data_IF_278508986197
#
_entry.id   IF_278508986197
#
_cell.length_a   1.000
_cell.length_b   1.000
_cell.length_c   1.000
_cell.angle_alpha   90.00
_cell.angle_beta   90.00
_cell.angle_gamma   90.00
#
_symmetry.space_group_name_H-M   'P 1'
#
loop_
_entity.id
_entity.type
_entity.pdbx_description
1 polymer ?
#
# COMPACT_ATOMS: atom_id res chain seq x y z
N UNK A 1 -33.23 -7.99 -25.42
CA UNK A 1 -32.49 -8.15 -24.28
C UNK A 1 -33.72 -8.33 -23.42
N UNK A 2 -33.58 -9.25 -22.41
CA UNK A 2 -34.27 -10.19 -21.29
C UNK A 2 -35.21 -8.71 -20.33
N UNK A 3 -36.32 -9.24 -20.40
CA UNK A 3 -37.70 -7.90 -19.61
C UNK A 3 -36.82 -7.91 -18.22
N UNK A 4 -36.30 -6.79 -18.36
CA UNK A 4 -35.45 -6.37 -16.43
C UNK A 4 -36.83 -5.34 -16.00
N UNK A 5 -37.45 -5.66 -14.73
CA UNK A 5 -38.17 -5.39 -13.53
C UNK A 5 -37.02 -4.27 -12.91
N UNK A 6 -37.62 -3.06 -13.44
CA UNK A 6 -36.73 -1.92 -12.97
C UNK A 6 -37.13 -2.15 -11.44
N UNK A 7 -37.90 -2.37 -10.44
CA UNK A 7 -38.62 -1.95 -9.30
C UNK A 7 -37.84 -2.83 -8.10
N UNK A 8 -37.68 -4.33 -8.45
CA UNK A 8 -37.37 -4.80 -7.93
C UNK A 8 -36.01 -5.13 -7.59
N UNK A 9 -35.31 -4.76 -8.95
CA UNK A 9 -33.59 -4.47 -9.25
C UNK A 9 -33.48 -3.45 -8.25
N UNK A 10 -34.47 -2.13 -8.03
CA UNK A 10 -33.66 -1.02 -7.26
C UNK A 10 -33.97 -1.30 -5.69
N UNK A 11 -34.93 -1.68 -5.14
CA UNK A 11 -35.16 -2.26 -4.35
C UNK A 11 -33.88 -3.32 -3.74
N UNK A 12 -33.50 -4.16 -4.34
CA UNK A 12 -32.43 -4.92 -4.31
C UNK A 12 -30.83 -4.30 -4.10
N UNK A 13 -30.78 -3.18 -4.78
CA UNK A 13 -29.75 -2.34 -5.20
C UNK A 13 -29.86 -1.40 -4.21
N UNK A 14 -30.43 -0.56 -3.73
CA UNK A 14 -30.43 0.31 -2.54
C UNK A 14 -30.48 -0.44 -1.27
N UNK A 15 -30.79 -1.90 -0.93
CA UNK A 15 -30.49 -2.46 0.00
C UNK A 15 -28.90 -2.77 0.33
N UNK A 16 -28.66 -3.24 -0.80
CA UNK A 16 -26.67 -3.36 -0.87
C UNK A 16 -26.44 -2.37 -0.76
N UNK A 17 -26.58 -0.49 -1.18
CA UNK A 17 -25.30 0.46 -0.60
C UNK A 17 -25.97 0.91 0.74
N UNK A 18 -26.98 0.24 1.27
CA UNK A 18 -27.49 -0.06 2.73
C UNK A 18 -26.37 -0.49 3.26
N UNK A 19 -26.14 -1.76 3.19
CA UNK A 19 -25.36 -2.47 3.72
C UNK A 19 -23.82 -2.51 3.45
N UNK A 20 -23.62 -2.55 2.44
CA UNK A 20 -22.25 -1.71 1.81
C UNK A 20 -21.52 -0.80 2.87
N UNK A 21 -22.54 0.36 2.80
CA UNK A 21 -22.11 1.64 3.58
C UNK A 21 -21.64 1.47 5.02
N UNK A 22 -22.55 0.35 5.66
CA UNK A 22 -22.45 0.08 7.24
C UNK A 22 -21.10 -0.49 7.42
N UNK A 23 -20.65 -1.81 5.75
CA UNK A 23 -19.91 -2.63 6.29
C UNK A 23 -18.64 -1.60 6.58
N UNK A 24 -18.99 -0.69 5.21
CA UNK A 24 -17.71 0.21 4.98
C UNK A 24 -17.34 1.40 6.09
N UNK A 25 -18.39 1.81 6.99
CA UNK A 25 -18.09 2.37 7.92
C UNK A 25 -17.61 1.79 9.31
N UNK A 26 -18.00 0.61 9.28
CA UNK A 26 -17.43 -0.65 10.67
C UNK A 26 -15.74 -0.75 10.25
N UNK A 27 -15.69 -1.02 9.01
CA UNK A 27 -14.60 -1.28 8.48
C UNK A 27 -13.58 0.09 8.75
N UNK A 28 -13.91 1.13 7.83
CA UNK A 28 -13.42 2.69 8.24
C UNK A 28 -12.52 2.85 9.85
N UNK A 29 -13.29 1.81 11.01
CA UNK A 29 -12.80 2.22 11.85
C UNK A 29 -11.83 1.24 12.63
N UNK A 30 -11.67 -0.01 11.77
CA UNK A 30 -10.68 -0.65 12.04
C UNK A 30 -9.32 -0.43 11.90
N UNK A 31 -8.11 -0.80 12.40
CA UNK A 31 -6.80 -0.41 12.00
C UNK A 31 -6.03 -1.21 10.52
N UNK A 32 -6.14 -0.10 9.54
CA UNK A 32 -5.70 -0.48 7.98
C UNK A 32 -4.85 -0.79 7.78
N UNK A 33 -3.66 -0.78 8.73
CA UNK A 33 -2.38 -0.94 8.48
C UNK A 33 -1.96 -2.11 7.73
N UNK A 34 -2.92 -2.91 8.06
CA UNK A 34 -3.27 -4.74 7.43
C UNK A 34 -3.62 -4.28 6.08
N UNK A 35 -2.77 -5.06 4.58
CA UNK A 35 -3.19 -5.22 3.07
C UNK A 35 -4.52 -6.05 3.59
N UNK A 36 -5.02 -7.20 4.32
CA UNK A 36 -6.00 -7.74 4.32
C UNK A 36 -7.01 -6.95 4.26
N UNK A 37 -7.38 -5.64 5.41
CA UNK A 37 -8.03 -4.87 6.17
C UNK A 37 -7.96 -3.89 4.89
N UNK A 38 -7.31 -3.17 3.87
CA UNK A 38 -6.84 -2.42 2.86
C UNK A 38 -7.99 -3.01 1.94
N UNK A 39 -7.65 -4.11 1.84
CA UNK A 39 -7.62 -5.20 0.49
C UNK A 39 -9.60 -4.98 1.08
N UNK A 40 -9.86 -5.76 2.08
CA UNK A 40 -11.29 -6.02 2.21
C UNK A 40 -11.93 -4.46 2.11
N UNK A 41 -11.56 -3.23 2.51
CA UNK A 41 -12.23 -1.94 2.32
C UNK A 41 -11.95 -1.65 0.94
N UNK A 42 -11.68 -2.24 -0.01
CA UNK A 42 -11.35 -1.83 -1.50
C UNK A 42 -12.69 -2.62 -1.97
N UNK A 43 -12.49 -4.12 -1.69
CA UNK A 43 -13.50 -5.02 -2.10
C UNK A 43 -15.35 -4.29 -1.71
N UNK A 44 -15.38 -3.69 -0.79
CA UNK A 44 -16.87 -3.60 -0.20
C UNK A 44 -16.74 -1.78 -0.84
N UNK A 45 -15.59 -0.90 -1.00
CA UNK A 45 -16.08 0.33 -1.87
C UNK A 45 -16.35 -0.46 -3.48
N UNK A 46 -15.87 -1.45 -3.82
CA UNK A 46 -15.60 -1.53 -5.13
C UNK A 46 -17.74 -2.25 -5.30
N UNK A 47 -18.13 -2.88 -4.60
CA UNK A 47 -19.37 -3.51 -4.36
C UNK A 47 -20.25 -2.45 -4.60
N UNK A 48 -20.23 -1.32 -3.57
CA UNK A 48 -20.76 -0.06 -3.19
C UNK A 48 -20.79 0.69 -4.51
N UNK A 49 -19.99 0.55 -5.44
CA UNK A 49 -20.03 1.25 -6.60
C UNK A 49 -21.08 0.27 -7.86
N UNK A 50 -20.68 -0.95 -7.68
CA UNK A 50 -21.52 -1.50 -8.33
C UNK A 50 -22.98 -1.97 -8.24
N UNK A 51 -23.41 -1.79 -6.59
CA UNK A 51 -24.91 -1.42 -6.44
C UNK A 51 -25.45 -0.57 -6.82
N UNK A 52 -24.19 1.50 -6.68
CA UNK A 52 -24.69 2.64 -7.09
C UNK A 52 -24.81 2.41 -8.89
N UNK A 53 -24.31 2.04 -9.65
CA UNK A 53 -24.23 1.41 -10.94
C UNK A 53 -25.80 1.10 -11.22
N UNK A 54 -26.03 -0.25 -10.51
CA UNK A 54 -27.20 -0.65 -10.99
C UNK A 54 -28.53 -0.26 -10.69
N UNK A 55 -28.65 0.88 -9.21
CA UNK A 55 -29.08 1.97 -8.64
C UNK A 55 -29.76 2.72 -9.73
N UNK A 56 -28.53 3.13 -10.26
CA UNK A 56 -29.04 4.46 -11.49
C UNK A 56 -29.56 3.64 -12.65
N UNK A 57 -29.32 2.44 -13.05
CA UNK A 57 -29.39 1.87 -14.16
C UNK A 57 -30.98 1.70 -13.97
N UNK A 58 -31.51 1.05 -12.91
CA UNK A 58 -32.65 0.68 -13.17
C UNK A 58 -33.55 1.76 -12.36
N UNK A 59 -33.03 3.26 -12.35
CA UNK A 59 -33.86 4.74 -12.31
C UNK A 59 -33.75 4.79 -13.89
N UNK A 60 -32.87 5.07 -14.88
CA UNK A 60 -33.00 4.93 -16.01
C UNK A 60 -33.78 4.17 -17.02
N UNK A 61 -33.43 2.88 -16.79
CA UNK A 61 -35.04 2.15 -17.54
C UNK A 61 -36.34 2.44 -17.04
N UNK A 62 -36.46 2.58 -15.55
CA UNK A 62 -37.85 2.72 -14.98
C UNK A 62 -38.18 4.22 -16.46
N UNK A 63 -37.35 5.44 -16.07
CA UNK A 63 -37.87 6.82 -16.86
C UNK A 63 -37.57 6.67 -17.83
N UNK A 64 -37.04 5.97 -19.20
CA UNK A 64 -36.74 6.24 -20.26
C UNK A 64 -36.87 5.00 -21.04
N UNK A 65 -37.06 3.62 -20.48
CA UNK A 65 -37.47 2.28 -21.05
C UNK A 65 -35.93 1.89 -21.69
N UNK A 66 -35.24 2.72 -21.86
CA UNK A 66 -33.86 2.23 -22.03
C UNK A 66 -32.82 1.01 -21.70
N UNK A 67 -33.59 -0.41 -21.92
CA UNK A 67 -33.05 -1.24 -21.24
C UNK A 67 -31.55 -1.51 -21.29
N UNK A 68 -30.58 -0.92 -22.34
CA UNK A 68 -29.24 -1.00 -22.66
C UNK A 68 -28.61 -0.43 -21.31
N UNK A 69 -29.54 0.31 -20.44
CA UNK A 69 -28.72 1.30 -19.59
C UNK A 69 -28.04 0.38 -18.27
N UNK A 70 -28.37 -1.03 -18.76
CA UNK A 70 -27.57 -1.98 -17.37
C UNK A 70 -26.41 -2.34 -17.85
N UNK A 71 -26.52 -2.78 -19.22
CA UNK A 71 -25.17 -3.32 -19.96
C UNK A 71 -24.18 -1.99 -19.75
N UNK A 72 -24.44 -0.96 -19.99
CA UNK A 72 -23.55 0.19 -19.42
C UNK A 72 -22.88 0.35 -18.74
N UNK A 73 -24.12 0.37 -17.43
CA UNK A 73 -23.73 0.48 -16.03
C UNK A 73 -22.91 -0.84 -15.39
N UNK A 74 -23.34 -2.00 -16.08
CA UNK A 74 -22.28 -2.93 -15.55
C UNK A 74 -20.42 -2.82 -16.36
N UNK A 75 -20.72 -2.37 -17.31
CA UNK A 75 -18.98 -2.08 -18.56
C UNK A 75 -18.58 -1.21 -17.52
N UNK A 76 -19.24 0.31 -16.98
CA UNK A 76 -18.62 0.83 -16.17
C UNK A 76 -18.03 0.30 -15.19
N UNK A 77 -18.78 -0.69 -14.34
CA UNK A 77 -18.50 -1.39 -12.63
C UNK A 77 -17.27 -1.97 -13.08
N UNK A 78 -17.86 -3.16 -14.11
CA UNK A 78 -16.00 -3.82 -14.52
C UNK A 78 -15.15 -2.73 -14.56
N UNK A 79 -15.22 -2.01 -15.89
CA UNK A 79 -13.53 -1.50 -15.80
C UNK A 79 -13.03 -0.60 -14.51
N UNK A 80 -13.58 -0.11 -13.59
CA UNK A 80 -13.46 0.31 -11.81
C UNK A 80 -12.85 -0.84 -10.91
N UNK A 81 -14.08 -1.96 -11.53
CA UNK A 81 -13.04 -2.73 -10.96
C UNK A 81 -11.70 -3.81 -10.87
N UNK A 82 -11.63 -3.64 -12.62
CA UNK A 82 -10.34 -4.10 -12.85
C UNK A 82 -9.36 -3.05 -13.11
N UNK A 83 -9.49 -2.02 -12.68
CA UNK A 83 -8.52 -0.85 -12.26
C UNK A 83 -8.19 -0.68 -10.83
N UNK A 84 -9.22 -1.33 -9.88
CA UNK A 84 -8.87 -1.39 -8.57
C UNK A 84 -7.89 -2.43 -8.24
N UNK A 85 -8.77 -3.60 -9.21
CA UNK A 85 -7.76 -4.94 -8.79
C UNK A 85 -6.35 -5.02 -9.67
N UNK A 86 -6.06 -4.56 -10.47
CA UNK A 86 -4.77 -4.05 -11.24
C UNK A 86 -4.06 -3.55 -9.81
N UNK A 87 -4.19 -2.28 -9.48
CA UNK A 87 -3.75 -1.49 -8.09
C UNK A 87 -3.55 -2.63 -7.33
N UNK A 88 -4.20 -3.37 -6.89
CA UNK A 88 -3.76 -4.38 -5.67
C UNK A 88 -2.50 -5.58 -6.09
N UNK A 89 -3.03 -5.80 -7.40
CA UNK A 89 -2.15 -6.78 -7.50
C UNK A 89 -0.60 -6.03 -7.70
N UNK A 90 -0.35 -4.80 -8.15
CA UNK A 90 0.63 -4.57 -8.43
C UNK A 90 1.18 -3.93 -7.01
N UNK A 91 0.75 -3.34 -5.88
CA UNK A 91 0.85 -3.71 -4.81
C UNK A 91 1.80 -4.75 -3.87
N UNK A 92 1.08 -5.90 -4.15
CA UNK A 92 1.18 -7.22 -3.76
C UNK A 92 2.33 -7.82 -4.65
N UNK A 93 2.75 -7.69 -5.70
CA UNK A 93 3.35 -7.92 -6.72
C UNK A 93 4.87 -7.42 -6.21
N UNK A 94 4.77 -5.81 -5.69
CA UNK A 94 5.90 -5.00 -5.31
C UNK A 94 6.18 -5.70 -3.85
N UNK A 95 5.39 -6.14 -2.80
CA UNK A 95 5.51 -6.81 -1.83
C UNK A 95 6.57 -8.01 -1.58
N UNK A 96 6.39 -8.96 -2.72
CA UNK A 96 6.59 -9.94 -3.17
C UNK A 96 7.87 -10.42 -3.70
N UNK A 97 8.25 -8.84 -4.48
CA UNK A 97 9.37 -8.91 -5.05
C UNK A 97 10.34 -8.00 -4.33
N UNK A 98 10.23 -7.89 -3.00
CA UNK A 98 11.18 -6.82 -1.97
C UNK A 98 11.55 -5.84 -2.58
N UNK A 99 10.74 -5.13 -3.16
CA UNK A 99 10.72 -3.77 -3.64
C UNK A 99 10.70 -2.67 -2.59
N UNK A 100 10.89 -1.47 -2.79
CA UNK A 100 10.67 -0.16 -1.98
C UNK A 100 9.59 0.06 -1.71
N UNK A 101 9.45 0.24 -0.67
CA UNK A 101 7.93 0.99 -0.44
C UNK A 101 7.30 2.29 -0.73
N UNK A 102 6.22 2.49 -1.43
CA UNK A 102 6.20 4.10 -2.08
C UNK A 102 6.57 4.68 -1.44
N UNK A 103 7.40 5.63 -2.18
CA UNK A 103 7.59 7.37 -1.94
C UNK A 103 8.70 6.69 -0.58
N UNK A 104 9.44 5.73 -1.00
CA UNK A 104 10.62 5.62 -0.36
C UNK A 104 11.75 6.55 -0.96
N UNK A 105 12.93 7.40 -0.88
CA UNK A 105 13.64 7.60 -1.28
C UNK A 105 15.25 7.42 -1.15
N UNK A 106 15.74 5.89 -1.86
CA UNK A 106 16.59 5.00 -1.29
C UNK A 106 18.38 5.61 -1.45
N UNK A 107 17.63 6.60 -2.37
CA UNK A 107 19.33 7.66 -2.52
C UNK A 107 19.31 8.65 -1.22
N UNK A 108 18.09 9.21 -0.81
CA UNK A 108 17.99 10.18 0.32
C UNK A 108 18.64 9.37 1.62
N UNK A 109 18.34 8.26 1.55
CA UNK A 109 18.38 6.97 2.98
C UNK A 109 20.17 7.11 2.88
N UNK A 110 20.56 6.63 1.80
CA UNK A 110 22.19 6.59 1.47
C UNK A 110 22.40 7.93 1.93
N UNK A 111 22.65 9.15 1.44
CA UNK A 111 23.04 10.23 1.61
C UNK A 111 23.02 10.82 3.35
N UNK A 112 22.13 10.52 3.79
CA UNK A 112 21.94 10.62 5.14
C UNK A 112 22.77 9.85 5.96
N UNK A 113 22.89 8.62 5.76
CA UNK A 113 23.65 7.13 6.28
C UNK A 113 25.31 8.24 6.18
N UNK A 114 25.52 8.53 5.34
CA UNK A 114 26.91 9.85 4.88
C UNK A 114 27.08 10.46 5.35
N UNK A 115 26.22 10.90 6.24
CA UNK A 115 26.38 12.26 6.56
C UNK A 115 26.88 12.00 8.33
N UNK A 116 26.50 10.19 8.42
CA UNK A 116 26.87 10.15 9.80
C UNK A 116 28.45 10.33 10.10
N UNK A 117 29.49 11.07 11.35
CA UNK A 117 30.59 10.59 11.32
C UNK A 117 31.12 9.26 11.16
N UNK A 118 32.43 9.35 11.10
CA UNK A 118 33.50 7.86 11.02
C UNK A 118 32.33 6.48 9.49
N UNK A 119 31.49 7.46 9.40
CA UNK A 119 30.86 6.17 7.96
C UNK A 119 31.56 6.65 6.74
N UNK A 120 32.09 6.02 5.78
CA UNK A 120 33.25 6.48 4.73
C UNK A 120 32.30 6.07 2.95
N UNK A 121 31.79 5.23 3.38
CA UNK A 121 31.10 4.17 2.18
C UNK A 121 29.58 3.96 2.71
N UNK A 122 28.61 3.46 1.99
CA UNK A 122 27.34 2.91 2.15
C UNK A 122 27.01 2.32 0.40
N UNK A 123 26.96 0.49 1.02
CA UNK A 123 27.02 -0.49 -0.29
C UNK A 123 25.82 -1.12 0.07
N UNK A 124 25.26 -2.21 -0.76
CA UNK A 124 24.04 -2.95 -0.78
C UNK A 124 23.19 -2.63 0.17
N UNK A 125 22.60 -1.42 -0.14
CA UNK A 125 21.44 -0.92 0.38
C UNK A 125 20.22 -1.34 -0.29
N UNK A 126 19.34 -2.36 0.82
CA UNK A 126 18.13 -2.60 0.22
C UNK A 126 16.84 -2.10 1.30
N UNK A 127 16.27 -2.00 0.30
CA UNK A 127 14.79 -1.62 0.98
C UNK A 127 13.73 -2.23 0.86
N UNK A 128 12.95 -2.60 1.58
CA UNK A 128 11.79 -3.43 1.26
C UNK A 128 10.53 -3.13 2.31
N UNK A 129 9.33 -3.59 1.87
CA UNK A 129 8.15 -3.77 2.91
C UNK A 129 8.20 -5.29 3.44
N UNK A 130 8.14 -5.51 4.68
CA UNK A 130 8.04 -6.98 5.32
C UNK A 130 6.05 -6.96 4.96
N UNK A 131 5.28 -6.01 5.71
CA UNK A 131 4.32 -5.81 5.21
C UNK A 131 4.28 -4.56 5.10
N UNK A 132 2.67 -4.35 4.72
CA UNK A 132 2.36 -2.40 4.25
C UNK A 132 2.57 -1.36 4.81
N UNK A 133 3.22 -1.84 6.32
CA UNK A 133 3.75 -0.37 7.13
C UNK A 133 5.22 -1.05 7.79
N UNK A 134 5.75 -1.85 7.57
CA UNK A 134 7.04 -2.27 8.16
C UNK A 134 7.98 -2.58 7.06
N UNK A 135 8.85 -1.41 7.07
CA UNK A 135 9.88 -0.82 6.24
C UNK A 135 11.01 -1.75 6.71
N UNK A 136 11.67 -2.61 6.36
CA UNK A 136 12.73 -2.94 6.26
C UNK A 136 14.23 -2.05 5.56
N UNK A 137 15.31 -2.37 6.29
CA UNK A 137 16.56 -2.38 5.49
C UNK A 137 17.95 -2.79 5.83
N UNK A 138 18.34 -3.31 4.96
CA UNK A 138 19.68 -3.78 5.17
C UNK A 138 20.51 -2.89 4.17
N UNK A 139 22.46 -3.00 4.59
CA UNK A 139 22.87 -2.28 3.90
C UNK A 139 24.39 -2.66 5.48
N UNK A 140 25.59 -2.23 3.94
CA UNK A 140 26.60 -2.45 4.74
C UNK A 140 27.31 -1.53 4.28
N UNK A 141 27.96 -0.49 5.75
CA UNK A 141 28.57 0.29 5.67
C UNK A 141 29.99 0.33 6.16
N UNK A 142 31.19 1.22 5.31
CA UNK A 142 32.63 1.08 5.63
C UNK A 142 32.64 2.26 6.33
N UNK A 143 33.51 1.58 7.49
CA UNK A 143 33.81 2.51 8.77
C UNK A 143 35.11 2.67 8.93
N UNK A 144 35.44 3.78 9.85
CA UNK A 144 36.86 4.19 10.24
C UNK A 144 37.50 2.64 10.45
N UNK A 145 38.51 2.03 10.32
CA UNK A 145 39.03 1.19 10.55
C UNK A 145 39.37 1.32 12.64
N UNK A 146 39.91 2.51 13.37
CA UNK A 146 39.77 2.95 14.69
C UNK A 146 38.41 2.72 15.43
N UNK A 147 37.52 2.79 14.78
CA UNK A 147 35.73 2.47 15.12
C UNK A 147 35.76 0.74 16.18
N UNK A 148 36.75 0.27 15.08
CA UNK A 148 36.42 -1.41 15.51
C UNK A 148 37.80 -1.78 17.43
N UNK A 149 38.49 -1.45 16.98
CA UNK A 149 39.84 -0.69 18.17
C UNK A 149 39.57 -0.07 19.26
N UNK A 150 38.42 0.99 19.34
CA UNK A 150 38.44 2.08 20.26
C UNK A 150 36.74 1.55 21.00
N UNK A 151 36.41 0.74 20.49
CA UNK A 151 34.94 0.59 21.19
C UNK A 151 33.97 1.12 20.82
N UNK A 152 34.18 2.48 19.63
CA UNK A 152 33.50 3.67 19.14
C UNK A 152 32.05 3.08 18.41
N UNK A 153 32.05 1.30 17.68
CA UNK A 153 31.16 0.83 16.69
C UNK A 153 30.14 0.84 17.14
N UNK A 154 29.97 0.26 18.63
CA UNK A 154 28.64 -0.11 19.13
C UNK A 154 27.55 1.08 19.03
N UNK A 155 28.28 2.56 19.47
CA UNK A 155 27.61 3.62 19.57
C UNK A 155 27.87 4.50 17.98
N UNK A 156 28.61 4.10 17.15
CA UNK A 156 28.06 4.53 15.54
C UNK A 156 26.81 3.61 15.33
N UNK A 157 26.77 2.56 16.17
CA UNK A 157 25.71 1.43 15.31
C UNK A 157 24.28 2.22 15.79
N UNK A 158 24.39 2.69 16.96
CA UNK A 158 22.95 3.21 18.02
C UNK A 158 22.59 5.12 17.00
N UNK A 159 23.64 5.73 16.70
CA UNK A 159 23.82 6.83 15.85
C UNK A 159 22.81 6.58 14.26
N UNK A 160 23.43 5.68 13.71
CA UNK A 160 23.01 5.20 12.18
C UNK A 160 21.37 4.83 12.74
N UNK A 161 21.33 4.09 13.48
CA UNK A 161 19.92 3.44 13.82
C UNK A 161 19.05 4.53 14.37
N UNK A 162 19.09 5.87 15.39
CA UNK A 162 18.21 6.54 15.64
C UNK A 162 18.52 7.70 14.15
N UNK A 163 19.00 7.90 13.29
CA UNK A 163 18.71 8.90 12.03
C UNK A 163 17.49 7.75 11.60
N UNK A 164 17.87 6.38 10.77
CA UNK A 164 16.97 5.79 10.25
C UNK A 164 15.42 5.85 10.51
N UNK A 165 15.69 5.83 12.07
CA UNK A 165 13.91 5.70 12.53
C UNK A 165 13.55 7.13 12.36
N UNK A 166 14.31 8.08 12.92
CA UNK A 166 14.20 9.67 13.61
C UNK A 166 14.15 10.34 11.85
N UNK A 167 13.86 10.20 10.68
CA UNK A 167 14.26 11.10 9.87
C UNK A 167 13.36 9.77 8.38
N UNK A 168 13.08 8.45 8.36
CA UNK A 168 12.67 7.39 7.45
C UNK A 168 11.64 6.64 8.19
N UNK A 169 11.84 6.51 9.68
CA UNK A 169 10.30 5.30 9.48
C UNK A 169 10.66 4.12 9.65
N UNK A 170 12.15 3.88 9.80
CA UNK A 170 12.65 2.30 9.06
C UNK A 170 13.04 1.95 10.82
N UNK A 171 12.16 1.27 11.61
CA UNK A 171 12.46 0.53 12.77
C UNK A 171 13.12 -1.34 12.64
N UNK A 172 13.06 -1.60 11.57
CA UNK A 172 13.64 -2.69 11.35
C UNK A 172 14.78 -2.57 10.04
N UNK A 173 16.10 -2.54 10.82
CA UNK A 173 17.50 -2.14 10.07
C UNK A 173 18.51 -3.82 10.52
N UNK A 174 19.22 -3.87 9.66
CA UNK A 174 20.05 -4.82 9.87
C UNK A 174 21.37 -4.34 9.36
N UNK A 175 22.52 -3.84 9.51
CA UNK A 175 23.55 -3.39 9.17
C UNK A 175 24.93 -3.66 9.29
N UNK A 176 25.39 -3.82 8.22
CA UNK A 176 26.67 -4.45 8.84
C UNK A 176 27.93 -3.78 8.70
N UNK A 177 28.46 -3.49 9.40
CA UNK A 177 30.21 -2.45 9.20
C UNK A 177 31.30 -3.46 8.58
N UNK A 178 32.32 -2.82 7.95
CA UNK A 178 33.21 -2.90 7.03
C UNK A 178 34.13 -2.01 6.89
N UNK A 179 35.46 -2.83 7.17
CA UNK A 179 36.71 -1.86 7.24
C UNK A 179 37.29 -1.61 5.47
N UNK A 180 38.04 -0.38 5.40
CA UNK A 180 38.44 0.19 4.09
C UNK A 180 39.11 -0.48 3.76
N UNK A 181 40.21 -1.97 4.33
CA UNK A 181 40.50 -2.84 3.82
C UNK A 181 39.89 -4.12 2.79
N UNK A 182 38.29 -3.83 2.85
CA UNK A 182 38.09 -4.97 1.81
C UNK A 182 37.19 -4.47 0.91
#
# INVERSE_FOLDING_TARGET
PPHVEPKPVLAVALAGVVVNVAAGMLLARANRTSLNVEGAYRHIITDLYGFIGTAVAAVVIWATGWMRADAVATLVVVALMFHAGAGLVAQAGRVLLEGAPDGTDVEAIRAHMLEVDHVRDVHDLHVWSVTSDLPALSAHLVIDDECFHDGHAPRLLDEVLECLVGHFDVDHSTLQFLSLIH
#
